data_IF_636789452452
#
_entry.id   IF_636789452452
#
_cell.length_a   1.000
_cell.length_b   1.000
_cell.length_c   1.000
_cell.angle_alpha   90.00
_cell.angle_beta   90.00
_cell.angle_gamma   90.00
#
_symmetry.space_group_name_H-M   'P 1'
#
loop_
_entity.id
_entity.type
_entity.pdbx_description
1 polymer ?
#
# COMPACT_ATOMS: atom_id res chain seq x y z
N UNK A 1 -21.95 -1.71 -20.56
CA UNK A 1 -21.28 -3.47 -20.12
C UNK A 1 -22.66 -4.12 -19.86
N UNK A 2 -22.42 -5.46 -19.28
CA UNK A 2 -23.79 -6.39 -19.07
C UNK A 2 -23.86 -6.74 -17.60
N UNK A 3 -22.77 -6.39 -17.09
CA UNK A 3 -22.28 -7.12 -15.48
C UNK A 3 -23.12 -5.75 -14.78
N UNK A 4 -23.97 -6.36 -13.47
CA UNK A 4 -24.52 -6.05 -12.65
C UNK A 4 -23.13 -5.22 -12.06
N UNK A 5 -22.79 -6.36 -11.59
CA UNK A 5 -21.03 -6.50 -10.41
C UNK A 5 -20.26 -5.84 -11.24
N UNK A 6 -19.16 -5.48 -11.14
CA UNK A 6 -18.10 -4.95 -11.91
C UNK A 6 -17.12 -5.39 -10.77
N UNK A 7 -16.03 -6.20 -11.31
CA UNK A 7 -15.13 -6.30 -9.91
C UNK A 7 -13.68 -5.81 -10.77
N UNK A 8 -12.58 -5.13 -10.35
CA UNK A 8 -11.68 -4.59 -11.07
C UNK A 8 -10.33 -5.02 -10.00
N UNK A 9 -8.84 -4.74 -9.94
CA UNK A 9 -8.08 -4.42 -8.96
C UNK A 9 -7.69 -2.80 -8.99
N UNK A 10 -7.65 -2.47 -10.09
CA UNK A 10 -6.76 -1.30 -10.50
C UNK A 10 -8.46 0.00 -10.42
N UNK A 11 -8.24 1.26 -10.17
CA UNK A 11 -9.43 2.15 -10.73
C UNK A 11 -9.66 2.18 -11.82
N UNK A 12 -11.25 2.89 -12.22
CA UNK A 12 -10.98 3.00 -13.45
C UNK A 12 -10.53 4.33 -14.28
N UNK A 13 -10.04 3.53 -15.46
CA UNK A 13 -9.37 4.71 -16.25
C UNK A 13 -10.55 5.66 -17.13
N UNK A 14 -10.37 7.61 -17.39
CA UNK A 14 -11.24 8.27 -17.57
C UNK A 14 -12.33 7.32 -18.76
N UNK A 15 -11.74 7.08 -19.48
CA UNK A 15 -12.71 6.24 -20.63
C UNK A 15 -13.50 4.78 -20.08
N UNK A 16 -12.82 4.49 -18.69
CA UNK A 16 -13.47 3.13 -18.26
C UNK A 16 -14.62 3.67 -17.34
N UNK A 17 -14.70 4.95 -16.57
CA UNK A 17 -15.80 5.60 -15.81
C UNK A 17 -17.11 5.96 -16.88
N UNK A 18 -16.68 6.56 -17.89
CA UNK A 18 -17.73 6.61 -18.93
C UNK A 18 -18.79 5.41 -19.21
N UNK A 19 -18.21 4.53 -19.52
CA UNK A 19 -18.50 2.79 -19.39
C UNK A 19 -19.76 2.60 -18.39
N UNK A 20 -19.58 3.02 -17.40
CA UNK A 20 -20.39 2.80 -16.19
C UNK A 20 -21.99 3.54 -15.97
N UNK A 21 -22.88 2.64 -15.57
CA UNK A 21 -24.13 3.07 -15.38
C UNK A 21 -24.49 3.04 -14.20
N UNK A 22 -25.82 3.59 -14.23
CA UNK A 22 -26.48 3.96 -12.56
C UNK A 22 -26.81 2.45 -11.81
N UNK A 23 -27.09 1.57 -12.66
CA UNK A 23 -27.69 -0.18 -12.18
C UNK A 23 -26.31 -0.96 -11.99
N UNK A 24 -25.36 -0.39 -12.13
CA UNK A 24 -24.14 -0.93 -11.94
C UNK A 24 -22.97 -0.53 -10.41
N UNK A 25 -22.47 -1.73 -10.08
CA UNK A 25 -21.84 -1.45 -8.96
C UNK A 25 -20.47 -1.97 -9.08
N UNK A 26 -19.82 -1.16 -9.12
CA UNK A 26 -17.99 -1.26 -9.00
C UNK A 26 -17.50 -1.68 -7.65
N UNK A 27 -16.48 -2.64 -7.70
CA UNK A 27 -15.61 -3.26 -6.16
C UNK A 27 -14.76 -3.21 -7.01
N UNK A 28 -13.39 -2.30 -6.45
CA UNK A 28 -12.20 -2.21 -6.69
C UNK A 28 -11.47 -1.55 -5.90
N UNK A 29 -10.00 -1.17 -5.75
CA UNK A 29 -9.32 0.43 -5.10
C UNK A 29 -9.43 1.32 -6.27
N UNK A 30 -9.79 2.55 -5.63
CA UNK A 30 -10.20 3.70 -6.12
C UNK A 30 -9.41 4.48 -5.55
N UNK A 31 -8.45 4.78 -4.64
CA UNK A 31 -8.01 5.38 -4.26
C UNK A 31 -8.23 7.35 -4.64
N UNK A 32 -9.26 7.15 -4.53
CA UNK A 32 -10.33 8.95 -4.61
C UNK A 32 -9.65 10.20 -3.91
N UNK A 33 -8.78 10.48 -2.91
CA UNK A 33 -8.93 11.44 -2.12
C UNK A 33 -7.40 12.26 -2.88
N UNK A 34 -6.63 11.41 -3.33
CA UNK A 34 -5.71 12.26 -4.35
C UNK A 34 -6.09 12.48 -5.79
N UNK A 35 -7.20 11.93 -6.23
CA UNK A 35 -7.98 12.69 -7.68
C UNK A 35 -9.03 12.93 -8.03
N UNK A 36 -9.34 14.15 -7.69
CA UNK A 36 -10.90 14.87 -8.01
C UNK A 36 -11.23 14.13 -9.33
N UNK A 37 -10.44 14.19 -10.35
CA UNK A 37 -10.66 13.97 -11.44
C UNK A 37 -11.81 12.62 -11.83
N UNK A 38 -11.03 10.99 -11.62
CA UNK A 38 -11.84 10.64 -11.31
C UNK A 38 -13.06 10.37 -10.12
N UNK A 39 -13.07 11.12 -9.26
CA UNK A 39 -14.06 11.20 -8.00
C UNK A 39 -15.11 12.02 -9.22
N UNK A 40 -15.14 13.13 -9.98
CA UNK A 40 -15.84 13.40 -10.38
C UNK A 40 -17.12 12.27 -11.47
N UNK A 41 -15.96 11.63 -12.09
CA UNK A 41 -16.10 10.89 -12.80
C UNK A 41 -17.56 9.67 -12.71
N UNK A 42 -16.86 9.10 -11.67
CA UNK A 42 -17.72 8.29 -11.02
C UNK A 42 -18.62 8.85 -10.22
N UNK A 43 -19.02 9.73 -9.70
CA UNK A 43 -20.19 10.64 -9.66
C UNK A 43 -21.16 11.20 -10.62
N UNK A 44 -20.20 11.15 -11.91
CA UNK A 44 -21.64 11.42 -12.99
C UNK A 44 -22.05 10.24 -13.42
N UNK A 45 -21.23 8.94 -13.09
CA UNK A 45 -21.76 7.63 -13.79
C UNK A 45 -23.00 7.33 -12.99
N UNK A 46 -23.15 7.98 -12.19
CA UNK A 46 -24.38 7.10 -10.56
C UNK A 46 -24.05 5.32 -10.03
N UNK A 47 -23.14 4.98 -10.93
CA UNK A 47 -22.94 3.72 -10.51
C UNK A 47 -22.87 3.89 -8.97
N UNK A 48 -22.76 2.36 -8.50
CA UNK A 48 -22.44 2.35 -6.64
C UNK A 48 -21.46 1.96 -6.67
N UNK A 49 -20.58 3.00 -6.15
CA UNK A 49 -18.53 2.47 -5.99
C UNK A 49 -18.38 2.27 -4.68
N UNK A 50 -17.94 0.81 -4.73
CA UNK A 50 -17.05 0.49 -3.12
C UNK A 50 -15.52 0.36 -2.98
N UNK A 51 -14.87 1.14 -2.64
CA UNK A 51 -13.35 0.79 -2.30
C UNK A 51 -12.95 -0.02 -1.28
N UNK A 52 -11.97 -0.91 -2.03
CA UNK A 52 -11.48 -1.90 -0.84
C UNK A 52 -10.41 -1.29 -0.20
N UNK A 53 -9.54 -0.43 -0.31
CA UNK A 53 -8.92 0.12 0.56
C UNK A 53 -9.58 1.36 1.73
N UNK A 54 -11.13 1.12 1.85
CA UNK A 54 -11.78 1.08 2.91
C UNK A 54 -12.87 0.33 3.62
N UNK A 55 -12.70 -0.86 2.58
CA UNK A 55 -13.16 -1.93 3.47
C UNK A 55 -12.71 -2.39 4.47
N UNK A 56 -13.72 -2.15 6.09
CA UNK A 56 -13.07 -2.70 7.43
C UNK A 56 -12.87 -3.85 8.02
N UNK A 57 -12.44 -4.64 8.97
CA UNK A 57 -12.77 -5.74 9.69
C UNK A 57 -13.24 -5.23 11.01
N UNK A 58 -13.71 -6.21 11.41
CA UNK A 58 -13.82 -6.82 13.21
C UNK A 58 -12.94 -6.32 14.03
N UNK A 59 -11.37 -6.36 13.78
CA UNK A 59 -10.60 -5.59 14.31
C UNK A 59 -10.06 -4.65 13.68
N UNK A 60 -11.00 -3.59 13.16
CA UNK A 60 -10.67 -1.85 12.62
C UNK A 60 -9.25 -1.65 11.58
N UNK A 61 -8.76 -3.21 10.94
CA UNK A 61 -8.10 -3.62 10.13
C UNK A 61 -8.79 -2.81 8.63
N UNK A 62 -7.86 -3.31 7.38
CA UNK A 62 -8.12 -2.82 5.81
C UNK A 62 -7.78 -4.36 5.39
N UNK A 63 -9.10 -5.45 5.48
CA UNK A 63 -8.71 -6.76 5.19
C UNK A 63 -8.19 -7.04 3.60
N UNK A 64 -9.04 -6.31 3.16
CA UNK A 64 -8.92 -5.90 1.34
C UNK A 64 -7.28 -5.12 0.83
N UNK A 65 -6.52 -4.68 1.90
CA UNK A 65 -5.33 -3.86 1.63
C UNK A 65 -4.00 -4.43 2.15
N UNK A 66 -4.05 -5.57 3.36
CA UNK A 66 -3.49 -6.19 3.72
C UNK A 66 -2.66 -7.39 2.60
N UNK A 67 -3.19 -7.79 1.74
CA UNK A 67 -2.51 -8.86 0.94
C UNK A 67 -1.47 -8.22 0.09
N UNK A 68 -2.05 -6.91 -0.62
CA UNK A 68 -1.13 -6.21 -1.49
C UNK A 68 0.40 -5.79 -0.35
N UNK A 69 -0.10 -5.15 0.72
CA UNK A 69 1.19 -4.79 1.74
C UNK A 69 2.14 -6.14 1.96
N UNK A 70 1.08 -7.20 2.36
CA UNK A 70 2.20 -8.59 2.66
C UNK A 70 3.18 -8.96 1.60
N UNK A 71 2.35 -9.23 0.02
CA UNK A 71 3.10 -9.37 -1.21
C UNK A 71 4.32 -7.53 -1.17
N UNK A 72 4.34 -6.99 -1.09
CA UNK A 72 5.06 -5.74 -1.32
C UNK A 72 6.02 -5.60 -0.07
N UNK A 73 5.87 -6.19 0.81
CA UNK A 73 6.83 -6.20 1.87
C UNK A 73 7.87 -7.57 1.62
N UNK A 74 6.94 -8.56 1.10
CA UNK A 74 8.37 -9.57 0.74
C UNK A 74 8.84 -9.47 -0.71
N UNK A 75 8.19 -8.57 -1.79
CA UNK A 75 8.94 -8.48 -2.54
C UNK A 75 10.03 -7.44 -2.73
N UNK A 76 9.94 -6.54 -1.88
CA UNK A 76 10.99 -5.72 -1.18
C UNK A 76 12.34 -5.99 -1.19
N UNK A 77 12.47 -7.18 -0.35
CA UNK A 77 13.57 -8.09 0.13
C UNK A 77 14.05 -8.32 -1.34
N UNK A 78 13.05 -9.16 -1.58
CA UNK A 78 13.36 -9.67 -3.63
C UNK A 78 14.40 -8.67 -4.39
N UNK A 79 13.93 -7.63 -4.52
CA UNK A 79 13.89 -6.27 -5.31
C UNK A 79 14.87 -5.90 -4.84
N UNK A 80 15.49 -5.69 -3.46
CA UNK A 80 16.50 -5.14 -2.68
C UNK A 80 17.96 -5.99 -2.84
N UNK A 81 17.73 -7.40 -2.45
CA UNK A 81 18.61 -8.46 -3.16
C UNK A 81 19.31 -8.57 -4.46
N UNK A 82 18.26 -8.28 -5.48
CA UNK A 82 18.29 -8.62 -6.65
C UNK A 82 19.56 -7.55 -6.97
N UNK A 83 18.95 -6.20 -6.58
CA UNK A 83 19.82 -4.61 -6.54
C UNK A 83 21.15 -4.66 -6.54
N UNK A 84 21.08 -5.32 -5.27
CA UNK A 84 22.70 -5.15 -4.56
C UNK A 84 23.59 -6.28 -5.45
N UNK A 85 23.04 -7.04 -6.51
CA UNK A 85 23.94 -7.46 -7.34
C UNK A 85 24.85 -6.62 -8.03
N UNK A 86 26.20 -6.79 -8.46
CA UNK A 86 27.23 -5.92 -8.83
C UNK A 86 26.42 -5.82 -10.70
N UNK A 87 25.85 -6.66 -10.97
CA UNK A 87 25.38 -7.09 -12.50
C UNK A 87 24.13 -5.66 -12.78
N UNK A 88 23.65 -5.93 -11.38
CA UNK A 88 22.38 -4.57 -11.24
C UNK A 88 23.23 -3.37 -10.71
N UNK A 89 24.11 -2.91 -10.53
CA UNK A 89 25.66 -2.02 -10.11
C UNK A 89 25.36 -1.35 -8.43
N UNK A 90 25.28 -2.74 -7.95
CA UNK A 90 25.11 -2.85 -6.52
C UNK A 90 26.54 -3.09 -6.04
N UNK A 91 27.02 -3.36 -4.27
CA UNK A 91 27.68 -3.56 -3.92
C UNK A 91 28.41 -4.50 -4.18
N UNK A 92 27.41 -5.62 -4.63
CA UNK A 92 27.98 -7.28 -4.58
C UNK A 92 27.66 -7.95 -3.67
N UNK A 93 26.75 -7.75 -3.09
CA UNK A 93 26.84 -8.43 -1.50
C UNK A 93 25.13 -9.45 -1.49
N UNK A 94 26.10 -10.33 -1.34
CA UNK A 94 24.85 -12.01 -0.92
C UNK A 94 23.99 -11.50 0.39
N UNK A 95 22.73 -11.28 0.30
CA UNK A 95 22.61 -11.27 1.77
C UNK A 95 22.55 -12.20 3.30
N UNK A 96 22.54 -13.40 3.12
CA UNK A 96 23.04 -14.12 3.96
C UNK A 96 24.51 -14.72 4.12
N UNK A 97 25.20 -13.95 3.38
CA UNK A 97 26.71 -14.20 3.43
C UNK A 97 26.79 -15.32 3.04
N UNK A 98 28.28 -16.15 3.16
CA UNK A 98 28.82 -17.72 3.09
C UNK A 98 29.65 -17.57 4.89
N UNK A 99 29.92 -18.96 4.95
CA UNK A 99 30.85 -19.25 6.73
C UNK A 99 31.87 -18.26 5.90
N UNK A 100 32.28 -17.17 7.07
CA UNK A 100 33.49 -16.63 7.16
C UNK A 100 33.67 -15.58 6.40
N UNK A 101 32.12 -15.18 5.94
CA UNK A 101 31.83 -13.70 5.30
C UNK A 101 30.42 -13.02 6.09
N UNK A 102 30.54 -11.57 6.25
CA UNK A 102 29.35 -10.87 6.70
C UNK A 102 28.44 -11.18 6.06
N UNK A 103 27.07 -11.61 6.32
CA UNK A 103 26.41 -10.79 5.71
C UNK A 103 25.68 -9.11 5.34
N UNK A 104 24.90 -8.99 4.48
CA UNK A 104 24.43 -7.98 4.44
C UNK A 104 23.30 -7.35 5.88
N UNK A 105 23.46 -6.08 5.98
CA UNK A 105 23.05 -5.06 6.88
C UNK A 105 21.49 -4.42 6.41
N UNK A 106 20.68 -4.74 6.77
CA UNK A 106 19.14 -4.36 6.37
C UNK A 106 18.07 -3.64 7.51
N UNK A 107 18.01 -2.72 6.85
CA UNK A 107 17.42 -1.75 7.96
C UNK A 107 15.71 -1.59 7.14
N UNK A 108 14.86 -1.93 8.11
CA UNK A 108 13.50 -1.93 7.92
C UNK A 108 12.91 -0.67 8.91
N UNK A 109 12.29 0.85 8.19
CA UNK A 109 11.66 1.46 8.35
C UNK A 109 10.18 1.67 8.48
N UNK A 110 9.74 1.26 9.67
CA UNK A 110 8.23 0.59 9.93
C UNK A 110 7.66 -0.86 10.29
N UNK A 111 7.36 -1.00 10.84
CA UNK A 111 7.11 -2.40 11.82
C UNK A 111 5.14 -2.29 11.50
N UNK A 112 4.91 -2.24 10.75
CA UNK A 112 3.25 -2.49 10.02
C UNK A 112 3.53 -3.62 9.15
N UNK A 113 2.18 -3.78 8.38
CA UNK A 113 2.20 -5.15 7.76
C UNK A 113 3.57 -5.26 6.59
N UNK A 114 3.53 -4.28 6.00
CA UNK A 114 4.45 -4.56 4.93
C UNK A 114 6.00 -4.85 5.43
N UNK A 115 6.61 -4.13 6.56
CA UNK A 115 7.53 -4.10 7.47
C UNK A 115 7.37 -5.84 7.96
N UNK A 116 6.98 -5.91 8.58
CA UNK A 116 6.51 -7.33 9.25
C UNK A 116 6.87 -8.59 8.30
N UNK A 117 6.13 -8.16 6.87
CA UNK A 117 6.64 -9.13 5.96
C UNK A 117 8.00 -9.01 5.22
N UNK A 118 8.48 -7.98 5.02
CA UNK A 118 9.74 -7.76 4.41
C UNK A 118 10.82 -8.42 5.40
N UNK A 119 10.72 -8.31 7.16
CA UNK A 119 11.26 -8.94 8.17
C UNK A 119 11.36 -10.52 8.11
N UNK A 120 10.25 -10.78 7.46
CA UNK A 120 10.18 -12.51 7.67
C UNK A 120 11.27 -12.69 6.44
N UNK A 121 10.53 -12.46 5.26
CA UNK A 121 12.27 -12.35 4.44
C UNK A 121 13.52 -12.34 4.51
N UNK A 122 13.87 -11.06 4.67
CA UNK A 122 15.19 -10.86 5.17
C UNK A 122 15.93 -11.92 6.49
N UNK A 123 15.35 -12.06 7.38
CA UNK A 123 15.22 -13.15 8.33
C UNK A 123 15.66 -14.67 7.77
N UNK A 124 14.86 -14.96 6.82
CA UNK A 124 14.72 -16.20 5.94
C UNK A 124 15.76 -16.22 5.40
N UNK A 125 16.33 -15.26 4.92
CA UNK A 125 17.57 -15.36 3.57
C UNK A 125 19.00 -14.94 4.52
N UNK A 126 18.95 -14.99 5.82
CA UNK A 126 20.36 -15.03 6.88
C UNK A 126 20.61 -13.67 6.87
N UNK A 127 20.01 -12.25 6.21
CA UNK A 127 20.98 -11.40 6.62
C UNK A 127 20.39 -10.68 8.65
N UNK A 128 21.79 -9.61 8.43
CA UNK A 128 21.51 -9.15 9.32
C UNK A 128 20.32 -7.96 9.46
N UNK A 129 19.32 -8.01 10.37
CA UNK A 129 18.39 -7.32 10.64
C UNK A 129 18.08 -6.18 11.18
N UNK A 130 17.69 -4.98 11.07
CA UNK A 130 17.00 -3.90 11.95
C UNK A 130 15.36 -3.71 11.76
N UNK A 131 14.67 -3.66 12.77
CA UNK A 131 13.50 -2.83 11.99
C UNK A 131 13.43 -1.63 13.46
N UNK A 132 12.80 -0.68 12.51
CA UNK A 132 12.30 0.65 13.34
C UNK A 132 10.90 1.06 13.35
N UNK A 133 10.02 1.44 14.60
CA UNK A 133 8.61 2.26 14.33
C UNK A 133 8.84 2.95 15.72
N UNK A 134 8.15 3.81 15.82
CA UNK A 134 7.41 4.35 16.80
C UNK A 134 6.56 3.81 18.13
N UNK A 135 5.33 2.60 17.40
CA UNK A 135 4.99 1.50 17.99
C UNK A 135 5.93 0.44 18.64
N UNK A 136 6.14 0.85 20.36
CA UNK A 136 7.00 -0.01 21.47
C UNK A 136 5.87 -1.24 21.38
N UNK A 137 4.75 -1.24 21.42
CA UNK A 137 3.60 -2.34 21.47
C UNK A 137 4.35 -3.49 20.32
N UNK A 138 4.01 -2.76 18.97
CA UNK A 138 4.96 -3.48 17.69
C UNK A 138 6.08 -4.22 17.73
N UNK A 139 6.73 -3.42 18.35
CA UNK A 139 8.71 -4.25 18.34
C UNK A 139 8.65 -4.91 19.73
N UNK A 140 7.81 -4.87 20.70
CA UNK A 140 7.71 -6.16 21.44
C UNK A 140 7.36 -7.22 20.87
N UNK A 141 6.49 -7.30 20.32
CA UNK A 141 5.90 -8.50 19.34
C UNK A 141 6.52 -8.90 18.78
N UNK A 142 7.87 -8.53 18.12
CA UNK A 142 8.69 -8.92 16.78
C UNK A 142 9.50 -9.39 17.62
N UNK A 143 9.72 -8.60 18.90
CA UNK A 143 11.60 -9.44 19.86
C UNK A 143 10.90 -10.79 20.40
N UNK A 144 9.34 -10.59 20.42
CA UNK A 144 9.03 -11.70 21.50
C UNK A 144 8.82 -12.76 20.30
N UNK A 145 8.93 -12.96 19.18
CA UNK A 145 8.82 -13.57 18.00
C UNK A 145 10.19 -13.84 17.60
N UNK A 146 11.39 -13.16 17.04
CA UNK A 146 12.22 -13.35 16.51
C UNK A 146 13.50 -13.58 17.58
N UNK A 147 13.12 -12.94 19.14
CA UNK A 147 14.16 -12.70 19.74
C UNK A 147 15.71 -12.01 19.27
N UNK A 148 16.99 -12.82 19.89
CA UNK A 148 18.00 -12.15 19.31
C UNK A 148 18.65 -12.11 18.19
N UNK A 149 17.72 -12.64 17.13
CA UNK A 149 17.85 -12.88 15.91
C UNK A 149 17.65 -11.23 14.87
N UNK A 150 16.78 -10.30 15.23
CA UNK A 150 16.65 -9.25 15.24
C UNK A 150 16.84 -8.59 15.62
N UNK A 151 17.12 -7.04 15.19
CA UNK A 151 17.70 -5.85 16.60
C UNK A 151 15.85 -4.82 16.18
N UNK A 152 15.31 -4.74 17.12
CA UNK A 152 14.26 -3.49 17.46
C UNK A 152 14.67 -2.30 18.02
N UNK A 153 14.20 -1.12 17.51
CA UNK A 153 14.90 -0.06 17.54
C UNK A 153 14.04 0.70 17.50
N UNK A 154 13.46 2.13 18.76
CA UNK A 154 13.25 3.06 18.80
C UNK A 154 13.18 4.55 17.27
N UNK A 155 12.12 4.53 16.71
CA UNK A 155 12.18 5.14 15.18
C UNK A 155 11.71 6.89 15.94
N UNK A 156 13.68 7.42 16.06
CA UNK A 156 13.98 8.92 16.34
C UNK A 156 14.87 9.13 15.30
N UNK A 157 14.71 10.13 14.99
CA UNK A 157 15.86 10.89 13.94
C UNK A 157 17.31 10.74 14.23
N UNK A 158 17.65 10.66 15.18
CA UNK A 158 19.13 10.11 15.57
C UNK A 158 19.47 8.46 15.07
N UNK A 159 18.64 8.13 15.69
CA UNK A 159 18.74 6.10 15.51
C UNK A 159 18.10 5.94 13.51
N UNK A 160 17.64 6.73 13.03
CA UNK A 160 17.83 6.66 11.88
C UNK A 160 18.66 7.15 11.23
N UNK A 161 18.99 8.48 11.17
CA UNK A 161 20.48 8.52 10.68
C UNK A 161 21.34 7.35 10.93
N UNK A 162 21.32 7.53 12.14
CA UNK A 162 22.63 6.14 11.96
C UNK A 162 22.64 4.84 11.57
N UNK A 163 21.50 3.88 11.59
CA UNK A 163 20.77 2.86 10.99
C UNK A 163 21.11 3.01 9.37
N UNK A 164 20.17 3.93 8.94
CA UNK A 164 20.79 4.43 7.40
C UNK A 164 22.16 4.55 6.85
N UNK A 165 23.48 5.07 7.68
CA UNK A 165 24.42 5.23 7.16
C UNK A 165 25.48 3.75 7.03
N UNK A 166 24.62 2.74 8.09
CA UNK A 166 25.50 1.70 8.56
C UNK A 166 25.02 0.84 7.25
N UNK A 167 23.56 1.08 6.67
CA UNK A 167 22.82 0.06 6.09
C UNK A 167 23.10 -0.15 4.07
N UNK A 168 23.39 -1.81 4.02
CA UNK A 168 23.11 -2.28 2.85
C UNK A 168 22.35 -1.84 1.99
N UNK A 169 20.85 -2.15 2.76
CA UNK A 169 19.66 -2.19 2.11
C UNK A 169 18.61 -1.32 3.14
N UNK A 170 17.97 -0.38 2.68
CA UNK A 170 16.67 0.07 3.29
C UNK A 170 15.79 0.08 2.50
N UNK A 171 14.43 -0.69 3.45
CA UNK A 171 13.01 -0.65 3.11
C UNK A 171 12.51 0.58 3.79
N UNK A 172 11.51 0.62 3.17
CA UNK A 172 10.64 2.07 3.28
C UNK A 172 9.32 1.78 2.96
N UNK A 173 8.89 1.00 4.88
CA UNK A 173 7.62 0.30 4.78
C UNK A 173 6.65 1.80 5.82
N UNK A 174 7.00 2.50 5.84
CA UNK A 174 6.05 4.15 6.64
C UNK A 174 4.56 4.33 5.99
N UNK A 175 3.63 3.58 6.38
CA UNK A 175 2.54 4.00 5.51
C UNK A 175 1.74 4.80 7.11
N UNK A 176 1.50 6.09 6.13
CA UNK A 176 0.62 7.02 7.16
C UNK A 176 -1.35 6.30 6.75
N UNK A 177 -2.40 6.13 6.97
CA UNK A 177 -3.43 5.65 6.57
C UNK A 177 -3.86 7.43 6.37
N UNK A 178 -4.39 7.47 5.01
CA UNK A 178 -5.20 8.45 4.63
C UNK A 178 -4.21 9.66 4.05
N UNK A 179 -3.07 9.57 4.13
CA UNK A 179 -2.08 10.88 4.42
C UNK A 179 -0.50 10.34 3.67
N UNK A 180 -0.08 11.46 3.19
CA UNK A 180 1.47 11.26 2.49
C UNK A 180 2.18 10.94 3.38
N UNK A 181 3.05 9.72 3.12
CA UNK A 181 4.17 9.34 3.76
C UNK A 181 4.85 10.17 4.26
N UNK A 182 5.52 10.07 5.63
CA UNK A 182 6.46 11.19 6.05
C UNK A 182 8.05 11.04 5.37
N UNK A 183 8.84 11.81 5.25
CA UNK A 183 9.72 12.09 4.93
C UNK A 183 10.57 11.42 5.92
N UNK A 184 11.47 10.41 6.01
CA UNK A 184 12.40 9.87 7.18
C UNK A 184 13.29 10.00 7.08
N UNK A 185 14.00 9.44 5.59
CA UNK A 185 15.62 9.31 5.39
C UNK A 185 15.57 10.83 4.72
N UNK A 186 16.11 11.73 5.02
CA UNK A 186 17.17 13.08 4.27
C UNK A 186 17.59 12.88 3.24
N UNK A 187 17.74 13.44 2.18
CA UNK A 187 18.66 13.35 1.08
C UNK A 187 20.78 13.39 2.06
N UNK A 188 20.28 14.49 3.07
CA UNK A 188 21.71 14.54 3.96
C UNK A 188 22.08 13.00 4.68
N UNK A 189 21.36 12.02 4.75
CA UNK A 189 21.37 10.78 5.41
C UNK A 189 21.83 9.74 4.14
N UNK A 190 21.47 10.26 3.05
CA UNK A 190 21.44 9.07 1.58
C UNK A 190 22.95 9.77 0.78
N UNK A 191 23.09 10.32 1.22
CA UNK A 191 24.71 11.33 0.87
C UNK A 191 25.89 10.52 2.01
N UNK A 192 25.50 9.81 2.91
CA UNK A 192 26.40 9.01 4.01
C UNK A 192 26.39 7.77 3.95
N UNK A 193 25.44 7.09 2.54
CA UNK A 193 25.35 5.87 2.65
C UNK A 193 26.61 5.23 1.93
N UNK A 194 26.82 4.12 1.75
CA UNK A 194 28.15 3.20 1.02
C UNK A 194 27.29 3.35 -0.34
N UNK A 195 28.57 3.94 -1.34
CA UNK A 195 27.85 3.47 -2.89
C UNK A 195 27.94 2.05 -3.18
N UNK A 196 26.63 2.10 -3.60
CA UNK A 196 26.29 0.27 -4.41
C UNK A 196 25.05 -0.17 -2.98
N UNK A 197 25.02 0.77 -1.70
CA UNK A 197 23.75 -0.08 -1.55
C UNK A 197 22.22 0.75 -1.95
N UNK A 198 21.05 0.33 -1.33
CA UNK A 198 20.07 0.03 -1.94
C UNK A 198 18.81 0.49 -1.15
N UNK A 199 18.38 1.68 -1.85
CA UNK A 199 16.56 2.13 -1.23
C UNK A 199 15.51 1.35 -1.72
N UNK A 200 14.69 0.47 -1.08
CA UNK A 200 13.60 -0.10 -1.71
C UNK A 200 12.33 1.19 -0.90
N UNK A 201 11.93 1.84 -1.77
CA UNK A 201 10.59 2.67 -0.97
C UNK A 201 8.75 2.11 -1.51
N UNK A 202 8.79 1.28 -0.35
CA UNK A 202 7.47 0.40 -0.78
C UNK A 202 6.29 1.59 -0.46
N UNK A 203 6.79 2.87 0.01
CA UNK A 203 5.73 3.99 0.06
C UNK A 203 5.53 5.03 -0.69
N UNK A 204 5.93 4.57 -1.76
CA UNK A 204 6.19 5.31 -2.83
C UNK A 204 4.88 5.54 -3.66
N UNK A 205 3.88 4.35 -3.52
CA UNK A 205 2.47 4.94 -3.97
C UNK A 205 1.87 6.44 -2.99
N UNK A 206 2.72 6.72 -1.65
CA UNK A 206 1.83 7.75 -1.23
C UNK A 206 2.84 8.83 -0.94
N UNK A 207 3.94 8.92 -2.12
CA UNK A 207 4.96 9.47 -2.11
C UNK A 207 6.19 9.34 -1.88
N UNK A 208 6.20 8.11 -1.13
CA UNK A 208 7.58 7.77 -1.09
C UNK A 208 8.27 8.58 0.41
N UNK A 209 9.08 7.72 1.55
CA UNK A 209 9.31 7.90 2.73
C UNK A 209 10.85 8.43 3.06
N UNK A 210 11.53 8.21 1.31
CA UNK A 210 12.58 9.38 1.24
C UNK A 210 12.18 10.71 0.16
N UNK A 211 13.55 11.65 0.78
CA UNK A 211 13.79 12.86 -0.18
C UNK A 211 13.84 12.65 -1.62
N UNK A 212 14.88 11.91 -2.17
CA UNK A 212 14.96 11.70 -2.97
C UNK A 212 14.47 10.76 -4.05
N UNK A 213 13.49 10.07 -3.37
CA UNK A 213 12.36 8.92 -4.08
C UNK A 213 11.55 9.86 -5.12
N UNK A 214 11.89 8.74 -5.95
CA UNK A 214 10.42 9.51 -7.58
C UNK A 214 10.29 8.31 -7.97
N UNK A 215 8.91 8.38 -8.12
CA UNK A 215 8.21 6.96 -8.98
C UNK A 215 8.78 6.66 -10.29
N UNK A 216 8.87 4.89 -10.29
CA UNK A 216 10.01 4.18 -11.32
C UNK A 216 8.69 3.15 -11.48
N UNK A 217 8.99 2.65 -12.92
CA UNK A 217 7.97 1.49 -13.39
C UNK A 217 8.70 0.30 -13.18
N UNK A 218 8.19 -1.19 -13.40
CA UNK A 218 8.50 -2.46 -13.80
C UNK A 218 9.53 -2.67 -14.84
N UNK A 219 9.24 -1.56 -16.01
CA UNK A 219 10.51 -1.77 -17.10
C UNK A 219 11.87 -0.87 -16.30
N UNK A 220 11.61 0.05 -16.24
CA UNK A 220 12.53 1.08 -15.96
C UNK A 220 12.99 1.18 -14.48
N UNK A 221 13.37 0.27 -13.24
CA UNK A 221 12.72 0.21 -11.93
C UNK A 221 13.46 1.02 -10.78
N UNK A 222 14.70 1.53 -11.57
CA UNK A 222 15.90 2.05 -10.31
C UNK A 222 16.25 3.11 -11.33
N UNK A 223 16.80 4.03 -10.17
CA UNK A 223 17.88 4.97 -10.63
C UNK A 223 18.97 5.40 -9.37
N UNK A 224 20.03 6.00 -9.99
CA UNK A 224 21.01 6.28 -9.13
C UNK A 224 20.94 7.63 -8.11
N UNK A 225 21.14 7.60 -7.50
CA UNK A 225 21.28 9.34 -6.16
C UNK A 225 22.56 9.11 -5.75
N UNK A 226 23.39 10.22 -5.78
CA UNK A 226 24.24 9.86 -4.57
C UNK A 226 25.31 8.48 -4.58
N UNK A 227 25.37 7.76 -5.57
CA UNK A 227 26.12 6.46 -5.44
C UNK A 227 25.21 5.18 -5.09
N UNK A 228 23.81 5.75 -4.45
CA UNK A 228 22.53 4.97 -3.93
C UNK A 228 21.69 4.20 -5.35
N UNK A 229 21.01 3.12 -5.60
CA UNK A 229 20.65 2.65 -6.01
C UNK A 229 19.08 2.97 -5.54
N UNK A 230 18.27 2.98 -6.21
CA UNK A 230 16.48 3.73 -5.74
C UNK A 230 15.84 2.61 -6.44
N UNK A 231 14.92 1.65 -5.79
CA UNK A 231 14.28 1.05 -6.34
C UNK A 231 12.57 1.91 -5.78
N UNK A 232 11.74 2.44 -6.77
CA UNK A 232 10.73 3.09 -6.58
C UNK A 232 9.64 2.53 -7.39
N UNK A 233 9.47 1.53 -7.51
CA UNK A 233 8.12 0.84 -8.46
C UNK A 233 6.95 1.30 -8.20
N UNK A 234 5.82 1.79 -8.59
CA UNK A 234 4.66 1.76 -8.04
C UNK A 234 3.89 0.55 -8.16
N UNK A 235 3.24 -0.11 -7.66
CA UNK A 235 2.14 -1.63 -7.41
C UNK A 235 3.12 -2.52 -7.56
N UNK A 236 4.59 -2.38 -6.92
CA UNK A 236 5.09 -3.94 -6.81
C UNK A 236 3.90 -5.02 -6.93
N UNK A 237 3.59 -5.30 -6.70
CA UNK A 237 2.38 -6.63 -6.03
C UNK A 237 2.04 -7.27 -7.66
N UNK A 238 2.01 -6.22 -9.06
CA UNK A 238 1.53 -6.08 -10.10
C UNK A 238 2.56 -7.67 -11.24
N UNK A 239 3.69 -7.36 -10.53
CA UNK A 239 4.74 -8.36 -10.98
C UNK A 239 4.89 -9.51 -10.27
N UNK A 240 4.39 -10.12 -9.48
CA UNK A 240 3.86 -11.59 -8.93
C UNK A 240 2.47 -11.71 -9.34
N UNK A 241 1.22 -11.26 -10.91
CA UNK A 241 0.48 -11.18 -10.90
C UNK A 241 -0.55 -12.45 -10.26
N UNK A 242 0.18 -14.22 -10.05
CA UNK A 242 -0.18 -14.77 -10.19
C UNK A 242 -0.77 -14.69 -8.42
N UNK A 243 0.68 -14.76 -7.64
CA UNK A 243 0.35 -14.49 -6.13
C UNK A 243 -0.72 -13.68 -5.61
N UNK A 244 -0.31 -12.09 -6.18
CA UNK A 244 -1.37 -11.09 -6.03
C UNK A 244 -3.07 -11.47 -6.20
N UNK A 245 -2.90 -11.78 -7.34
CA UNK A 245 -4.72 -12.03 -7.67
C UNK A 245 -4.73 -13.23 -6.68
N UNK A 246 -4.47 -14.49 -6.44
CA UNK A 246 -5.13 -15.43 -5.78
C UNK A 246 -5.49 -14.87 -3.89
N UNK A 247 -4.30 -13.86 -3.61
CA UNK A 247 -4.41 -13.31 -2.41
C UNK A 247 -5.71 -12.38 -2.05
N UNK A 248 -5.61 -11.09 -3.06
CA UNK A 248 -6.49 -10.30 -3.44
C UNK A 248 -8.02 -11.16 -3.28
N UNK A 249 -8.27 -11.99 -4.48
CA UNK A 249 -9.57 -12.92 -4.83
C UNK A 249 -9.74 -13.07 -3.52
N UNK A 250 -9.06 -14.07 -2.78
CA UNK A 250 -9.01 -14.70 -1.43
C UNK A 250 -9.80 -13.63 -0.39
N UNK A 251 -9.72 -12.12 -0.31
CA UNK A 251 -9.97 -11.55 0.60
C UNK A 251 -10.91 -10.87 0.07
N UNK A 252 -10.97 -10.83 -1.16
CA UNK A 252 -12.35 -9.93 -1.77
C UNK A 252 -13.44 -10.82 -1.74
N UNK A 253 -13.42 -12.32 -1.97
CA UNK A 253 -14.36 -13.45 -2.50
C UNK A 253 -15.28 -13.22 -1.50
N UNK A 254 -15.28 -13.37 -0.26
CA UNK A 254 -16.84 -13.14 0.85
C UNK A 254 -17.49 -12.30 0.22
N UNK A 255 -17.10 -10.85 0.46
CA UNK A 255 -17.65 -9.54 0.01
C UNK A 255 -18.23 -9.74 -1.54
N UNK A 256 -17.62 -10.39 -2.63
CA UNK A 256 -18.19 -10.07 -3.93
C UNK A 256 -19.30 -11.56 -3.67
N UNK A 257 -19.57 -12.43 -3.00
CA UNK A 257 -20.12 -13.38 -2.96
C UNK A 257 -21.61 -12.76 -2.52
N UNK A 258 -21.26 -12.31 -1.28
CA UNK A 258 -22.78 -11.18 -0.68
C UNK A 258 -23.10 -10.38 -1.31
N UNK A 259 -22.46 -9.73 -2.25
CA UNK A 259 -22.93 -8.85 -2.85
C UNK A 259 -24.24 -9.39 -4.58
N UNK A 260 -23.14 -10.32 -4.86
CA UNK A 260 -23.55 -11.35 -6.20
C UNK A 260 -25.02 -11.97 -5.51
N UNK A 261 -24.97 -12.34 -4.07
CA UNK A 261 -26.66 -13.67 -3.49
C UNK A 261 -27.46 -12.26 -3.30
N UNK A 262 -27.34 -11.28 -2.33
CA UNK A 262 -28.09 -10.72 -1.91
C UNK A 262 -28.44 -8.84 -2.51
N UNK A 263 -27.86 -8.57 -3.80
CA UNK A 263 -27.61 -7.22 -4.24
C UNK A 263 -27.13 -6.61 -3.18
N UNK A 264 -26.49 -5.56 -4.00
CA UNK A 264 -25.39 -4.36 -3.14
C UNK A 264 -26.32 -3.69 -2.06
N UNK A 265 -27.35 -3.17 -2.03
CA UNK A 265 -27.58 -2.81 -1.46
C UNK A 265 -27.89 -3.04 0.39
N UNK A 266 -28.73 -4.90 0.00
CA UNK A 266 -29.27 -5.88 1.07
C UNK A 266 -27.45 -6.12 1.87
N UNK A 267 -26.89 -6.39 1.05
CA UNK A 267 -25.56 -6.59 1.23
C UNK A 267 -24.48 -5.22 2.19
N UNK A 268 -24.61 -4.17 1.72
CA UNK A 268 -24.21 -3.01 2.58
C UNK A 268 -25.38 -2.51 3.97
N UNK A 269 -26.47 -3.21 4.05
CA UNK A 269 -26.84 -2.76 5.08
C UNK A 269 -26.85 -4.10 5.65
N UNK A 270 -26.52 -5.05 5.32
CA UNK A 270 -26.39 -6.83 6.61
C UNK A 270 -24.43 -6.36 6.80
N UNK A 271 -23.77 -6.42 6.31
CA UNK A 271 -22.55 -5.54 6.51
C UNK A 271 -21.98 -4.40 6.75
N UNK A 272 -21.86 -4.00 8.17
CA UNK A 272 -21.48 -2.76 8.06
C UNK A 272 -19.34 -2.94 7.99
N UNK A 273 -19.04 -3.15 7.92
CA UNK A 273 -17.54 -3.85 7.21
C UNK A 273 -17.35 -3.65 5.62
N UNK A 274 -18.35 -3.84 4.99
CA UNK A 274 -18.39 -3.62 3.18
C UNK A 274 -19.23 -2.05 3.34
N UNK A 275 -20.00 -2.02 4.22
CA UNK A 275 -20.66 -0.39 4.09
C UNK A 275 -19.53 0.76 3.97
N UNK A 276 -18.59 0.44 5.09
CA UNK A 276 -17.27 1.78 5.03
C UNK A 276 -16.48 1.50 3.60
N UNK A 277 -16.41 0.89 3.24
CA UNK A 277 -16.25 0.88 1.63
C UNK A 277 -16.67 1.53 0.96
N UNK A 278 -18.11 1.52 1.16
CA UNK A 278 -18.83 2.88 0.11
C UNK A 278 -18.53 4.19 0.02
N UNK A 279 -17.86 4.52 -1.36
CA UNK A 279 -17.23 5.69 -1.62
C UNK A 279 -18.57 6.50 -2.58
N UNK A 280 -18.64 6.02 -3.62
CA UNK A 280 -19.81 6.77 -4.28
C UNK A 280 -21.34 6.01 -4.24
N UNK A 281 -22.30 6.70 -3.86
CA UNK A 281 -24.29 6.09 -4.35
C UNK A 281 -25.13 6.87 -4.81
N UNK A 282 -24.94 6.65 -6.36
CA UNK A 282 -26.18 7.10 -6.88
C UNK A 282 -25.77 8.57 -7.52
N UNK A 283 -24.86 9.15 -7.30
CA UNK A 283 -23.93 10.47 -7.48
C UNK A 283 -23.56 10.76 -6.51
N UNK A 284 -23.80 10.88 -5.65
CA UNK A 284 -23.22 11.24 -4.22
C UNK A 284 -22.53 10.61 -3.10
N UNK A 285 -21.25 11.31 -3.26
CA UNK A 285 -20.17 10.81 -2.52
C UNK A 285 -19.98 10.68 -0.82
N UNK A 286 -19.97 9.48 -0.47
CA UNK A 286 -20.17 8.80 1.03
C UNK A 286 -19.06 9.28 1.77
N UNK A 287 -17.99 9.38 1.20
CA UNK A 287 -16.62 8.88 2.01
C UNK A 287 -16.22 10.75 2.60
N UNK A 288 -16.60 10.60 4.14
CA UNK A 288 -15.95 11.78 4.44
C UNK A 288 -14.50 12.09 4.55
N UNK A 289 -13.63 11.24 4.32
CA UNK A 289 -12.12 11.72 4.13
C UNK A 289 -12.11 11.98 3.02
N UNK A 290 -12.36 11.30 1.56
CA UNK A 290 -12.22 11.42 0.44
C UNK A 290 -12.51 13.30 0.32
N UNK A 291 -13.98 13.66 0.71
CA UNK A 291 -14.62 15.07 0.47
C UNK A 291 -13.65 15.92 1.28
N UNK A 292 -13.42 15.78 2.41
CA UNK A 292 -12.24 16.50 3.29
C UNK A 292 -10.74 16.58 1.93
N UNK A 293 -10.96 15.91 1.74
CA UNK A 293 -9.26 15.90 1.02
C UNK A 293 -9.41 16.59 -0.17
N UNK A 294 -11.20 16.68 -0.75
CA UNK A 294 -10.62 17.36 -1.91
C UNK A 294 -12.05 18.81 -1.99
N UNK A 295 -11.96 19.08 -0.60
CA UNK A 295 -12.79 20.00 -0.48
C UNK A 295 -14.55 20.19 -1.03
N UNK A 296 -14.97 18.88 -1.31
CA UNK A 296 -16.66 18.56 -1.96
C UNK A 296 -17.56 18.22 -0.51
N UNK A 297 -18.68 18.34 -0.93
CA UNK A 297 -19.71 17.87 0.20
C UNK A 297 -19.91 16.00 -0.28
N UNK A 298 -20.60 15.68 0.97
CA UNK A 298 -20.50 14.31 1.09
C UNK A 298 -21.87 14.30 1.98
N UNK A 299 -22.56 12.73 2.04
CA UNK A 299 -23.63 12.56 2.41
C UNK A 299 -23.96 11.50 3.37
N UNK A 300 -23.99 11.42 4.72
CA UNK A 300 -23.53 10.41 5.53
C UNK A 300 -23.93 8.87 4.96
N UNK A 301 -23.40 7.74 4.87
CA UNK A 301 -23.57 6.66 4.19
C UNK A 301 -25.42 5.87 3.99
N UNK A 302 -25.62 5.90 6.06
CA UNK A 302 -26.82 5.42 6.25
C UNK A 302 -27.80 6.37 5.11
N UNK A 303 -28.15 7.53 4.95
CA UNK A 303 -28.80 8.52 4.54
C UNK A 303 -28.86 8.22 2.89
N UNK A 304 -28.00 7.78 2.54
CA UNK A 304 -27.10 7.30 1.02
C UNK A 304 -27.91 6.05 0.77
N UNK A 305 -28.21 5.27 1.63
CA UNK A 305 -28.47 3.81 1.61
C UNK A 305 -30.44 3.86 2.02
N UNK A 306 -30.66 5.31 2.35
CA UNK A 306 -32.70 5.04 2.48
C UNK A 306 -33.30 6.12 1.94
N UNK A 307 -32.37 6.65 0.83
CA UNK A 307 -32.95 7.67 -0.47
C UNK A 307 -32.58 7.07 -1.79
N UNK A 308 -33.56 5.80 -2.27
CA UNK A 308 -33.31 5.26 -3.43
C UNK A 308 -34.13 6.57 -4.87
N UNK A 309 -34.49 7.87 -4.36
CA UNK A 309 -34.77 8.02 -5.17
C UNK A 309 -34.80 9.94 -5.26
N UNK A 310 -33.53 10.42 -4.69
CA UNK A 310 -33.02 11.46 -4.69
C UNK A 310 -32.49 11.77 -6.29
N UNK A 311 -33.07 10.90 -7.14
CA UNK A 311 -32.70 11.96 -8.68
C UNK A 311 -33.47 13.25 -8.92
N UNK A 312 -33.66 14.36 -8.43
CA UNK A 312 -34.45 15.84 -8.39
C UNK A 312 -33.99 16.58 -7.00
N UNK A 313 -33.13 17.78 -6.91
CA UNK A 313 -32.82 18.96 -7.62
C UNK A 313 -31.84 19.24 -7.46
N UNK A 314 -31.83 20.40 -8.55
CA UNK A 314 -30.83 21.62 -8.61
C UNK A 314 -31.06 22.16 -10.30
N UNK A 315 -32.51 22.70 -10.24
CA UNK A 315 -32.41 23.44 -11.69
C UNK A 315 -31.03 24.64 -11.31
#
# INVERSE_FOLDING_TARGET
AAAELIVKVKEPQPIECAMLHADQTLFTYLHLAPDPVQTEALIQSKAICIAYETVTSSSGALPLLAPMSEVAGRMSIQAGAAHLEKSKGGSGLLLGGIPGVATAKILILGAGVVGRHALQIAVGMGAHVSIMDRDLDRLRQIDALYGNRVQTLFSDQQSIENAVRESDLVIGAVLLPGGSAPKLVTEAMIKQMRAGSVLVDVAIDQGGCFETSRPTTHAEPTYIEHGVIHYCVANMPGAVARTSTIGLTNATYPFIEQIANLGVMEALRLNSHLRNGLSICRGQLTSAPVARAQKRSYIPIDEALLNPDLVEVCN
#
